data_IF_378965753302
#
_entry.id   IF_378965753302
#
_cell.length_a   1.000
_cell.length_b   1.000
_cell.length_c   1.000
_cell.angle_alpha   90.00
_cell.angle_beta   90.00
_cell.angle_gamma   90.00
#
_symmetry.space_group_name_H-M   'P 1'
#
loop_
_entity.id
_entity.type
_entity.pdbx_description
1 polymer ?
#
# COMPACT_ATOMS: atom_id res chain seq x y z
N UNK A 1 -37.32 2.35 -22.89
CA UNK A 1 -36.04 2.32 -23.59
C UNK A 1 -35.10 2.32 -23.65
N UNK A 2 -34.97 0.76 -23.79
CA UNK A 2 -33.95 -0.12 -23.29
C UNK A 2 -32.75 0.21 -24.33
N UNK A 3 -32.46 0.65 -25.77
CA UNK A 3 -31.40 0.32 -26.12
C UNK A 3 -30.46 1.71 -26.10
N UNK A 4 -30.44 2.17 -25.37
CA UNK A 4 -29.61 3.56 -24.69
C UNK A 4 -28.67 3.02 -23.85
N UNK A 5 -29.06 2.24 -22.85
CA UNK A 5 -28.91 1.76 -22.17
C UNK A 5 -27.31 0.82 -22.41
N UNK A 6 -27.94 -0.49 -23.28
CA UNK A 6 -27.47 -1.05 -23.76
C UNK A 6 -26.14 -1.22 -24.96
N UNK A 7 -26.58 0.49 -25.45
CA UNK A 7 -25.77 0.99 -26.62
C UNK A 7 -24.52 1.47 -25.58
N UNK A 8 -24.62 2.31 -24.14
CA UNK A 8 -23.97 2.86 -23.60
C UNK A 8 -22.65 1.46 -22.72
N UNK A 9 -23.52 0.84 -21.96
CA UNK A 9 -22.87 -0.41 -21.94
C UNK A 9 -22.03 -1.24 -23.06
N UNK A 10 -22.44 -1.35 -23.97
CA UNK A 10 -21.76 -1.91 -25.21
C UNK A 10 -20.54 -0.75 -25.57
N UNK A 11 -20.43 0.20 -25.98
CA UNK A 11 -19.69 1.32 -26.00
C UNK A 11 -18.69 1.59 -24.65
N UNK A 12 -19.06 1.45 -23.38
CA UNK A 12 -17.92 1.43 -22.68
C UNK A 12 -16.73 -0.26 -21.85
N UNK A 13 -17.67 -1.61 -22.46
CA UNK A 13 -17.03 -2.64 -22.69
C UNK A 13 -16.15 -2.11 -23.55
N UNK A 14 -16.32 -1.78 -25.04
CA UNK A 14 -15.36 -1.57 -26.26
C UNK A 14 -14.46 -0.80 -25.94
N UNK A 15 -14.62 0.32 -25.37
CA UNK A 15 -13.83 1.47 -24.82
C UNK A 15 -12.58 0.50 -23.24
N UNK A 16 -12.97 0.11 -22.72
CA UNK A 16 -12.18 -0.99 -21.76
C UNK A 16 -11.60 -1.67 -22.85
N UNK A 17 -11.58 -2.27 -23.74
CA UNK A 17 -11.12 -3.64 -24.45
C UNK A 17 -10.33 -3.26 -25.44
N UNK A 18 -10.05 -1.68 -25.87
CA UNK A 18 -9.50 -1.20 -26.72
C UNK A 18 -8.56 -0.06 -26.69
N UNK A 19 -8.73 0.38 -25.24
CA UNK A 19 -7.64 1.86 -24.62
C UNK A 19 -6.78 0.53 -23.61
N UNK A 20 -6.04 -0.38 -23.48
CA UNK A 20 -5.41 -0.45 -22.27
C UNK A 20 -4.01 0.33 -21.50
N UNK A 21 -4.07 1.48 -22.30
CA UNK A 21 -3.62 2.59 -21.64
C UNK A 21 -4.24 3.26 -20.29
N UNK A 22 -5.64 3.43 -20.39
CA UNK A 22 -6.01 3.99 -19.49
C UNK A 22 -5.70 3.06 -17.98
N UNK A 23 -5.39 1.93 -17.89
CA UNK A 23 -5.00 0.91 -17.02
C UNK A 23 -3.72 1.15 -16.87
N UNK A 24 -2.72 1.88 -17.40
CA UNK A 24 -1.18 2.15 -17.17
C UNK A 24 -0.88 3.40 -16.28
N UNK A 25 -1.63 4.56 -16.72
CA UNK A 25 -1.42 5.40 -16.70
C UNK A 25 -2.07 5.49 -14.98
N UNK A 26 -3.12 4.52 -13.72
CA UNK A 26 -3.58 4.48 -12.90
C UNK A 26 -2.25 4.69 -12.09
N UNK A 27 -1.49 3.66 -12.14
CA UNK A 27 -0.46 3.67 -10.92
C UNK A 27 0.74 3.85 -11.07
N UNK A 28 0.79 5.19 -12.16
CA UNK A 28 2.01 5.84 -12.49
C UNK A 28 2.42 6.87 -11.24
N UNK A 29 1.46 6.97 -10.80
CA UNK A 29 1.81 8.88 -9.89
C UNK A 29 2.38 8.05 -8.57
N UNK A 30 2.66 6.97 -8.16
CA UNK A 30 3.41 6.98 -6.87
C UNK A 30 4.57 5.65 -7.65
N UNK A 31 5.52 6.37 -7.11
CA UNK A 31 6.55 5.31 -6.70
C UNK A 31 6.56 3.90 -6.32
N UNK A 32 6.18 3.82 -5.18
CA UNK A 32 5.78 2.23 -4.38
C UNK A 32 4.96 1.13 -5.08
N UNK A 33 3.46 2.10 -5.50
CA UNK A 33 2.38 1.57 -6.41
C UNK A 33 2.55 0.85 -7.92
N UNK A 34 3.58 1.84 -8.40
CA UNK A 34 4.41 1.40 -9.23
C UNK A 34 5.34 0.06 -9.54
N UNK A 35 6.16 0.27 -8.04
CA UNK A 35 7.12 -1.05 -8.34
C UNK A 35 6.20 -2.74 -7.60
N UNK A 36 5.08 -2.33 -6.63
CA UNK A 36 4.30 -3.18 -6.42
C UNK A 36 3.50 -3.73 -7.30
N UNK A 37 3.02 -2.87 -8.28
CA UNK A 37 2.31 -3.59 -9.98
C UNK A 37 2.98 -4.47 -10.60
N UNK A 38 4.18 -3.50 -10.85
CA UNK A 38 5.09 -4.23 -11.96
C UNK A 38 6.02 -5.06 -11.32
N UNK A 39 6.35 -5.00 -10.36
CA UNK A 39 7.96 -5.91 -10.01
C UNK A 39 7.03 -7.08 -8.98
N UNK A 40 6.03 -6.60 -7.86
CA UNK A 40 5.84 -7.18 -6.61
C UNK A 40 4.38 -8.27 -6.70
N UNK A 41 4.06 -7.63 -8.19
CA UNK A 41 2.49 -8.11 -8.56
C UNK A 41 2.61 -10.19 -8.57
N UNK A 42 1.48 -10.54 -7.61
CA UNK A 42 1.54 -11.57 -7.56
C UNK A 42 -0.68 -12.02 -7.82
N UNK A 43 -0.68 -13.02 -8.85
CA UNK A 43 -2.10 -13.44 -9.03
C UNK A 43 -2.88 -14.16 -7.93
N UNK A 44 -3.94 -13.62 -7.79
CA UNK A 44 -4.99 -14.80 -6.96
C UNK A 44 -5.97 -15.04 -7.79
N UNK A 45 -5.74 -16.72 -8.13
CA UNK A 45 -6.48 -17.39 -9.04
C UNK A 45 -7.88 -18.03 -7.94
N UNK A 46 -8.03 -17.91 -6.87
CA UNK A 46 -8.87 -18.32 -6.19
C UNK A 46 -8.81 -18.94 -4.93
N UNK A 47 -9.38 -19.29 -3.58
CA UNK A 47 -9.31 -19.73 -2.64
C UNK A 47 -9.93 -18.59 -1.38
N UNK A 48 -10.16 -19.27 -0.33
CA UNK A 48 -10.64 -18.81 0.70
C UNK A 48 -9.40 -17.48 1.76
N UNK A 49 -7.98 -17.99 1.37
CA UNK A 49 -7.00 -17.47 1.86
C UNK A 49 -6.00 -16.75 1.03
N UNK A 50 -4.78 -16.09 1.14
CA UNK A 50 -3.72 -16.19 0.52
C UNK A 50 -2.86 -16.13 1.79
N UNK A 51 -1.91 -17.91 1.30
CA UNK A 51 -1.37 -18.23 1.94
C UNK A 51 0.16 -17.95 1.94
N UNK A 52 1.09 -17.77 2.76
CA UNK A 52 2.56 -17.44 2.31
C UNK A 52 3.14 -18.32 3.51
N UNK A 53 4.24 -18.93 3.36
CA UNK A 53 5.01 -19.88 3.57
C UNK A 53 6.02 -19.12 4.24
N UNK A 54 6.76 -19.20 5.82
CA UNK A 54 8.12 -18.72 6.42
C UNK A 54 8.49 -19.57 6.78
N UNK A 55 9.92 -19.58 6.89
CA UNK A 55 10.62 -19.80 8.02
C UNK A 55 10.73 -19.44 9.16
N UNK A 56 10.42 -19.56 10.59
CA UNK A 56 10.85 -19.23 11.33
C UNK A 56 12.23 -19.41 12.36
N UNK A 57 12.59 -20.83 12.17
CA UNK A 57 13.29 -21.06 13.27
C UNK A 57 14.38 -22.48 11.60
N UNK A 58 15.58 -23.05 12.86
CA UNK A 58 16.33 -23.58 12.35
C UNK A 58 16.39 -25.04 12.47
N UNK A 59 16.64 -26.27 11.61
CA UNK A 59 16.48 -27.41 12.38
C UNK A 59 17.88 -27.74 13.18
N UNK A 60 17.59 -28.08 14.51
CA UNK A 60 19.21 -28.99 15.04
C UNK A 60 20.26 -29.60 14.54
N UNK A 61 21.59 -28.80 14.38
CA UNK A 61 22.00 -29.19 13.95
C UNK A 61 23.30 -29.51 14.88
N UNK A 62 24.55 -29.97 14.69
CA UNK A 62 25.70 -29.41 15.57
C UNK A 62 26.59 -30.42 15.17
N UNK A 63 28.30 -30.20 15.85
CA UNK A 63 29.63 -30.61 15.36
C UNK A 63 29.57 -32.39 16.36
N UNK A 64 29.54 -33.45 15.36
CA UNK A 64 29.94 -34.31 15.83
C UNK A 64 31.28 -34.95 16.17
N UNK A 65 31.59 -36.03 17.12
CA UNK A 65 32.67 -36.29 17.18
C UNK A 65 32.86 -38.51 16.33
N UNK A 66 33.74 -38.61 16.11
CA UNK A 66 33.70 -39.75 15.69
C UNK A 66 33.10 -41.15 16.75
N UNK A 67 32.25 -41.89 16.22
CA UNK A 67 31.19 -42.81 17.40
C UNK A 67 30.34 -42.11 18.15
N UNK A 68 30.30 -40.98 18.42
CA UNK A 68 28.76 -40.75 18.97
C UNK A 68 27.76 -41.18 17.75
N UNK A 69 26.66 -40.69 18.74
CA UNK A 69 25.14 -41.04 18.34
C UNK A 69 24.52 -39.61 17.74
N UNK A 70 23.87 -39.28 17.09
CA UNK A 70 23.12 -38.26 16.31
C UNK A 70 21.96 -38.10 16.73
N UNK A 71 21.49 -36.62 17.43
CA UNK A 71 20.53 -36.41 18.22
C UNK A 71 19.38 -36.40 16.84
N UNK A 72 18.91 -36.97 16.80
CA UNK A 72 17.31 -37.09 15.74
C UNK A 72 16.46 -36.60 16.59
N UNK A 73 16.03 -35.05 16.17
CA UNK A 73 14.45 -34.41 16.40
C UNK A 73 14.19 -33.62 15.60
N UNK A 74 12.51 -34.01 15.54
CA UNK A 74 11.88 -33.74 14.77
C UNK A 74 11.38 -32.14 15.11
N UNK A 75 11.30 -31.27 14.18
CA UNK A 75 11.23 -29.78 15.05
C UNK A 75 10.49 -29.15 13.55
N UNK A 76 9.37 -28.25 14.03
CA UNK A 76 8.47 -27.56 12.88
C UNK A 76 9.56 -26.14 13.04
N UNK A 77 9.79 -26.20 11.38
CA UNK A 77 10.33 -24.75 11.61
C UNK A 77 10.03 -23.79 10.32
N UNK A 78 8.81 -24.20 9.73
CA UNK A 78 7.81 -23.94 8.97
C UNK A 78 6.59 -23.59 10.24
N UNK A 79 6.03 -22.24 9.06
CA UNK A 79 4.53 -21.83 9.68
C UNK A 79 4.25 -20.59 8.39
N UNK A 80 2.59 -20.74 8.53
CA UNK A 80 1.57 -20.39 6.88
C UNK A 80 1.48 -18.64 7.54
N UNK A 81 1.64 -17.48 6.98
CA UNK A 81 1.12 -16.16 7.10
C UNK A 81 -0.39 -16.40 6.31
N UNK A 82 -1.39 -16.39 6.37
CA UNK A 82 -2.84 -16.41 6.09
C UNK A 82 -3.70 -14.89 6.20
N UNK A 83 -3.94 -14.20 5.29
CA UNK A 83 -3.95 -12.97 4.76
C UNK A 83 -5.79 -13.41 4.31
N UNK A 84 -6.83 -12.34 4.27
CA UNK A 84 -8.04 -12.56 3.33
C UNK A 84 -7.68 -11.65 2.06
N UNK A 85 -8.50 -11.68 1.04
CA UNK A 85 -8.67 -11.17 -0.43
C UNK A 85 -9.25 -9.68 0.04
N UNK A 86 -9.22 -8.76 -0.34
CA UNK A 86 -9.88 -7.18 0.48
C UNK A 86 -10.23 -6.79 -1.56
N UNK A 87 -11.04 -5.77 -0.74
CA UNK A 87 -12.06 -5.29 -2.29
C UNK A 87 -11.91 -4.09 -2.17
N UNK A 88 -11.86 -3.27 -3.18
CA UNK A 88 -11.92 -1.94 -3.21
C UNK A 88 -13.02 -1.22 -4.12
N UNK A 89 -13.98 -0.52 -3.96
CA UNK A 89 -14.88 -0.15 -4.72
C UNK A 89 -14.64 1.41 -5.06
N UNK A 90 -14.94 2.10 -6.30
CA UNK A 90 -15.05 3.38 -6.33
C UNK A 90 -17.03 3.30 -7.56
N UNK A 91 -17.55 3.97 -7.37
CA UNK A 91 -18.68 3.83 -7.72
C UNK A 91 -18.55 5.25 -8.39
N UNK A 92 -19.08 5.29 -10.07
CA UNK A 92 -19.02 6.43 -11.32
C UNK A 92 -20.18 6.62 -11.75
N UNK A 93 -21.00 7.94 -11.02
CA UNK A 93 -22.39 8.34 -11.62
C UNK A 93 -22.60 8.96 -12.36
N UNK A 94 -23.33 8.62 -13.46
CA UNK A 94 -23.79 9.05 -14.90
C UNK A 94 -25.48 9.78 -14.36
N UNK A 95 -26.01 11.20 -14.61
CA UNK A 95 -27.11 11.13 -14.55
C UNK A 95 -27.86 11.23 -16.00
N UNK A 96 -28.89 10.76 -15.98
CA UNK A 96 -29.17 10.65 -17.12
C UNK A 96 -30.14 12.24 -18.31
N UNK A 97 -29.65 13.22 -17.39
CA UNK A 97 -30.29 14.35 -17.93
C UNK A 97 -29.26 14.89 -18.39
N UNK A 98 -27.75 14.52 -18.18
CA UNK A 98 -26.65 14.98 -18.26
C UNK A 98 -26.41 14.38 -19.73
N UNK A 99 -26.81 13.32 -20.14
CA UNK A 99 -26.58 12.43 -20.93
C UNK A 99 -27.40 12.95 -22.40
N UNK A 100 -29.21 13.15 -21.85
CA UNK A 100 -29.91 13.33 -22.40
C UNK A 100 -30.07 15.06 -23.22
N UNK A 101 -30.26 15.63 -22.16
CA UNK A 101 -29.96 17.29 -22.37
C UNK A 101 -28.96 17.88 -23.00
N UNK A 102 -27.72 17.97 -21.95
CA UNK A 102 -26.38 18.64 -21.67
C UNK A 102 -26.11 18.53 -22.62
N UNK A 103 -26.07 16.91 -22.93
CA UNK A 103 -25.00 16.61 -24.12
C UNK A 103 -25.54 16.11 -25.20
N UNK A 104 -25.90 16.70 -26.20
CA UNK A 104 -26.86 15.94 -27.19
C UNK A 104 -25.44 15.61 -28.51
N UNK A 105 -25.03 14.95 -28.61
CA UNK A 105 -24.10 14.28 -29.26
C UNK A 105 -23.59 13.20 -29.09
N UNK A 106 -23.55 12.24 -29.91
CA UNK A 106 -22.48 10.81 -29.73
C UNK A 106 -21.52 11.12 -29.46
N UNK A 107 -20.45 11.72 -29.80
CA UNK A 107 -19.27 12.31 -29.47
C UNK A 107 -18.95 13.49 -28.22
N UNK A 108 -19.96 14.13 -27.35
CA UNK A 108 -20.02 14.09 -26.11
C UNK A 108 -20.06 13.43 -25.34
N UNK A 109 -21.17 12.51 -25.45
CA UNK A 109 -21.60 11.66 -24.60
C UNK A 109 -20.35 10.37 -24.56
N UNK A 110 -20.21 10.49 -25.32
CA UNK A 110 -18.41 9.37 -25.77
C UNK A 110 -17.37 10.07 -24.49
N UNK A 111 -16.90 11.39 -24.78
CA UNK A 111 -15.83 11.89 -23.84
C UNK A 111 -16.49 12.15 -22.75
N UNK A 112 -17.66 12.32 -22.22
CA UNK A 112 -17.59 12.43 -20.51
C UNK A 112 -18.12 10.87 -19.78
N UNK A 113 -18.53 9.54 -20.65
CA UNK A 113 -18.17 8.51 -20.40
C UNK A 113 -16.90 7.98 -20.23
N UNK A 114 -15.78 8.36 -21.27
CA UNK A 114 -14.50 8.32 -20.95
C UNK A 114 -13.95 8.94 -19.58
N UNK A 115 -13.93 10.51 -19.37
CA UNK A 115 -13.64 10.84 -18.26
C UNK A 115 -14.47 10.46 -16.82
N UNK A 116 -15.09 10.10 -16.72
CA UNK A 116 -15.84 9.85 -15.68
C UNK A 116 -15.32 8.30 -15.32
N UNK A 117 -15.11 7.41 -16.70
CA UNK A 117 -14.53 6.20 -16.17
C UNK A 117 -12.51 6.26 -15.56
N UNK A 118 -12.35 7.07 -16.44
CA UNK A 118 -10.59 7.08 -16.26
C UNK A 118 -10.24 8.07 -14.68
N UNK A 119 -11.67 9.01 -13.99
CA UNK A 119 -11.57 9.18 -13.07
C UNK A 119 -11.52 8.36 -11.86
N UNK A 120 -12.97 7.63 -12.03
CA UNK A 120 -12.86 6.10 -11.31
C UNK A 120 -11.50 5.54 -11.30
N UNK A 121 -11.31 5.17 -12.35
CA UNK A 121 -9.71 4.21 -12.19
C UNK A 121 -8.92 4.84 -11.34
N UNK A 122 -8.39 6.24 -11.76
CA UNK A 122 -7.29 7.20 -11.13
C UNK A 122 -7.59 7.27 -9.48
N UNK A 123 -9.06 7.18 -9.42
CA UNK A 123 -9.50 6.72 -7.89
C UNK A 123 -9.18 5.55 -7.20
N UNK A 124 -9.19 4.36 -7.83
CA UNK A 124 -8.71 3.57 -7.27
C UNK A 124 -6.92 3.18 -7.56
N UNK A 125 -6.37 3.49 -7.94
CA UNK A 125 -5.32 3.91 -7.86
C UNK A 125 -4.45 4.70 -6.72
N UNK A 126 -5.23 5.73 -6.15
CA UNK A 126 -5.04 6.74 -5.17
C UNK A 126 -5.41 6.39 -4.04
N UNK A 127 -6.69 5.08 -4.02
CA UNK A 127 -7.06 4.90 -2.52
C UNK A 127 -6.19 3.31 -2.50
N UNK A 128 -5.67 2.50 -3.22
CA UNK A 128 -4.68 1.61 -2.76
C UNK A 128 -3.20 2.46 -2.60
N UNK A 129 -2.57 3.45 -2.93
CA UNK A 129 -1.53 3.56 -2.98
C UNK A 129 -2.03 4.28 -1.34
N UNK A 130 -2.89 4.82 -0.86
CA UNK A 130 -3.19 5.44 0.54
C UNK A 130 -3.35 4.26 1.61
N UNK A 131 -4.13 2.96 1.04
CA UNK A 131 -4.71 1.89 1.81
C UNK A 131 -3.36 1.04 2.32
N UNK A 132 -1.96 0.93 1.36
CA UNK A 132 -0.96 0.26 1.44
C UNK A 132 0.03 0.75 2.42
N UNK A 133 -0.31 1.65 3.16
CA UNK A 133 0.50 2.22 4.71
C UNK A 133 -0.70 2.51 5.71
N UNK A 134 -1.70 1.53 5.76
CA UNK A 134 -2.98 1.38 6.61
C UNK A 134 -2.76 0.05 7.30
N UNK A 135 -3.55 -0.59 7.78
CA UNK A 135 -3.93 -1.52 8.09
C UNK A 135 -5.39 -1.94 7.99
N UNK A 136 -5.14 -3.63 8.19
CA UNK A 136 -6.33 -4.78 8.23
C UNK A 136 -7.29 -5.32 9.11
N UNK A 137 -6.65 -4.84 10.21
CA UNK A 137 -7.39 -5.20 11.39
C UNK A 137 -7.91 -4.63 12.09
N UNK A 138 -9.10 -5.86 13.01
CA UNK A 138 -10.08 -4.98 14.00
C UNK A 138 -10.88 -4.05 13.03
N UNK A 139 -10.82 -2.84 13.11
CA UNK A 139 -12.20 -2.16 13.15
C UNK A 139 -11.64 -1.69 11.54
N UNK A 140 -10.62 -1.69 10.93
CA UNK A 140 -10.14 -1.86 9.37
C UNK A 140 -10.37 -2.98 8.79
N UNK A 141 -10.90 -4.29 9.18
CA UNK A 141 -10.85 -5.04 8.85
C UNK A 141 -11.56 -5.36 7.27
N UNK A 142 -11.62 -4.57 6.51
CA UNK A 142 -12.27 -4.26 5.00
C UNK A 142 -10.93 -3.57 4.61
N UNK A 143 -10.12 -3.33 5.07
CA UNK A 143 -9.00 -2.57 4.53
C UNK A 143 -7.88 -3.22 3.72
N UNK A 144 -6.74 -3.39 2.95
CA UNK A 144 -5.90 -3.93 2.89
C UNK A 144 -4.72 -4.09 4.16
N UNK A 145 -3.63 -5.05 4.23
CA UNK A 145 -2.99 -5.37 5.36
C UNK A 145 -2.01 -4.61 5.24
N UNK A 146 -1.61 -3.35 5.30
CA UNK A 146 -1.05 -2.39 4.66
C UNK A 146 0.65 -2.09 5.48
N UNK A 147 1.52 -1.27 5.88
CA UNK A 147 2.58 -1.21 6.20
C UNK A 147 2.60 -1.57 7.58
N UNK A 148 2.03 -0.65 8.10
CA UNK A 148 1.78 0.05 9.45
C UNK A 148 1.24 -1.48 10.41
N UNK A 149 0.51 -2.29 9.71
CA UNK A 149 0.32 -3.80 10.67
C UNK A 149 1.64 -4.58 10.14
N UNK A 150 2.35 -4.45 9.01
CA UNK A 150 3.44 -5.32 8.62
C UNK A 150 4.59 -4.95 9.37
N UNK A 151 4.48 -3.75 9.53
CA UNK A 151 5.84 -3.09 10.60
C UNK A 151 5.51 -2.53 11.71
N UNK A 152 5.44 -3.52 12.61
CA UNK A 152 4.93 -3.41 13.72
C UNK A 152 5.83 -4.85 14.67
N UNK A 153 5.57 -4.32 15.97
CA UNK A 153 6.43 -6.05 16.80
C UNK A 153 5.43 -6.72 18.04
N UNK A 154 4.31 -5.89 17.79
CA UNK A 154 3.87 -5.97 18.84
C UNK A 154 3.44 -5.62 20.38
N UNK A 155 4.36 -4.36 20.17
CA UNK A 155 4.85 -3.94 21.55
C UNK A 155 4.80 -2.01 21.71
N UNK A 156 5.87 -1.67 20.52
CA UNK A 156 5.93 -0.45 20.20
C UNK A 156 4.70 -0.03 19.07
N UNK A 157 4.54 1.26 19.92
CA UNK A 157 3.60 2.13 19.15
C UNK A 157 4.39 2.77 17.84
N UNK A 158 3.76 1.94 16.33
CA UNK A 158 3.21 2.29 15.36
C UNK A 158 2.95 4.47 14.70
N UNK A 159 3.44 4.61 14.04
CA UNK A 159 3.13 5.69 13.24
C UNK A 159 1.93 6.63 13.39
N UNK A 160 1.09 5.56 13.31
CA UNK A 160 -0.43 5.90 13.63
C UNK A 160 -1.26 5.86 14.85
N UNK A 161 -0.34 5.25 15.84
CA UNK A 161 -0.83 5.35 17.14
C UNK A 161 -0.78 3.67 17.71
N UNK A 162 -1.00 3.24 16.77
CA UNK A 162 -1.25 1.59 16.84
C UNK A 162 -0.17 0.64 17.48
N UNK A 163 -0.53 -0.56 17.94
CA UNK A 163 0.52 -2.09 18.05
C UNK A 163 -0.62 -2.96 17.52
N UNK A 164 0.30 -3.48 17.07
CA UNK A 164 -0.32 -5.23 16.25
C UNK A 164 0.44 -6.55 16.59
N UNK A 165 -0.35 -6.86 17.64
CA UNK A 165 0.05 -8.30 19.01
C UNK A 165 -0.22 -9.47 17.43
N UNK A 166 -0.75 -9.27 16.20
CA UNK A 166 -1.25 -10.50 15.29
C UNK A 166 -0.32 -9.86 13.83
N UNK A 167 -0.15 -11.36 13.33
CA UNK A 167 0.19 -10.70 11.62
C UNK A 167 0.10 -11.77 10.52
N UNK A 168 -0.49 -11.85 9.76
CA UNK A 168 -1.15 -12.95 8.89
C UNK A 168 -2.05 -14.22 9.98
N UNK A 169 -2.86 -13.62 11.04
CA UNK A 169 -3.13 -14.69 11.84
C UNK A 169 -1.98 -15.28 12.82
N UNK A 170 -0.77 -15.02 12.95
CA UNK A 170 -0.01 -15.32 13.92
C UNK A 170 0.37 -13.94 14.89
N UNK A 171 0.52 -14.55 16.20
CA UNK A 171 1.10 -13.93 17.19
C UNK A 171 2.27 -13.44 17.29
N UNK A 172 2.90 -12.58 17.05
CA UNK A 172 4.06 -12.14 17.21
C UNK A 172 4.82 -12.33 18.55
N UNK A 173 4.46 -12.31 19.64
CA UNK A 173 5.50 -12.56 20.84
C UNK A 173 5.42 -14.10 21.20
N UNK A 174 5.06 -14.94 19.94
CA UNK A 174 4.79 -16.35 20.26
C UNK A 174 5.98 -17.60 19.60
N UNK A 175 6.38 -18.49 19.29
CA UNK A 175 7.23 -19.09 19.11
C UNK A 175 7.36 -18.95 17.69
N UNK A 176 7.19 -17.81 17.24
CA UNK A 176 7.64 -17.63 15.63
C UNK A 176 7.94 -16.04 15.78
N UNK A 177 7.40 -15.37 16.73
CA UNK A 177 7.36 -14.14 17.40
C UNK A 177 8.46 -13.39 16.48
N UNK A 178 9.88 -13.51 16.55
CA UNK A 178 11.38 -12.78 16.15
C UNK A 178 10.82 -12.88 15.09
N UNK A 179 10.71 -13.70 13.97
CA UNK A 179 10.91 -13.62 12.63
C UNK A 179 9.64 -12.54 11.69
N UNK A 180 8.63 -12.26 12.48
CA UNK A 180 7.67 -11.05 12.19
C UNK A 180 7.73 -10.03 12.78
N UNK A 181 9.18 -9.41 13.59
CA UNK A 181 8.82 -8.55 14.50
C UNK A 181 9.81 -7.39 13.03
N UNK A 182 9.20 -6.17 13.10
CA UNK A 182 10.14 -4.77 12.80
C UNK A 182 9.52 -4.14 14.00
N UNK A 183 10.74 -3.83 14.32
CA UNK A 183 10.52 -2.47 15.34
C UNK A 183 10.30 -1.22 14.68
N UNK A 184 9.46 -0.17 14.91
CA UNK A 184 8.90 1.00 14.19
C UNK A 184 9.85 1.31 15.04
N UNK A 185 10.44 2.71 14.58
CA UNK A 185 11.41 3.78 15.31
C UNK A 185 10.99 4.87 15.25
N UNK A 186 11.36 5.77 16.45
CA UNK A 186 10.57 6.91 17.12
C UNK A 186 11.66 8.36 17.07
N UNK A 187 11.99 8.95 16.27
CA UNK A 187 13.01 9.88 16.14
C UNK A 187 12.47 10.91 17.53
N UNK A 188 11.58 11.01 17.30
CA UNK A 188 10.91 11.86 18.60
C UNK A 188 10.55 11.93 20.06
N UNK A 189 10.31 12.29 21.42
CA UNK A 189 10.15 12.18 22.25
C UNK A 189 8.64 12.45 22.44
N UNK A 190 7.46 11.24 22.88
CA UNK A 190 6.18 11.52 23.33
C UNK A 190 5.86 12.43 21.57
N UNK A 191 5.08 13.58 21.98
CA UNK A 191 4.95 14.62 20.93
C UNK A 191 5.44 15.30 20.26
N UNK A 192 6.92 15.67 20.91
CA UNK A 192 7.96 16.03 20.11
C UNK A 192 8.57 15.82 18.72
N UNK A 193 8.76 16.00 17.81
CA UNK A 193 9.06 15.52 16.93
C UNK A 193 10.92 16.06 16.84
N UNK A 194 11.55 14.70 16.40
CA UNK A 194 12.91 14.99 16.61
C UNK A 194 13.78 15.56 15.15
N UNK A 195 14.77 14.77 15.95
CA UNK A 195 15.85 15.88 14.21
C UNK A 195 16.57 14.66 13.66
N UNK A 196 16.22 14.48 12.07
CA UNK A 196 16.95 13.10 11.85
C UNK A 196 18.63 13.50 11.35
N UNK A 197 19.32 12.70 12.00
CA UNK A 197 20.78 12.64 11.92
C UNK A 197 21.15 11.47 10.59
N UNK A 198 22.54 11.73 10.35
CA UNK A 198 22.87 10.60 9.23
C UNK A 198 23.01 9.21 10.17
N UNK A 199 23.17 9.51 11.37
CA UNK A 199 24.03 8.25 12.29
C UNK A 199 22.87 7.45 13.00
N UNK A 200 21.89 8.17 12.76
CA UNK A 200 20.22 8.04 13.31
C UNK A 200 19.99 6.54 11.75
N UNK A 201 19.92 7.26 10.91
CA UNK A 201 19.49 7.03 9.68
C UNK A 201 20.19 5.63 9.22
N UNK A 202 21.44 5.78 9.57
CA UNK A 202 22.33 4.57 9.25
C UNK A 202 21.94 3.32 10.23
N UNK A 203 21.90 3.69 11.12
CA UNK A 203 21.72 2.47 12.03
C UNK A 203 20.27 1.81 12.28
N UNK A 204 19.53 2.62 11.96
CA UNK A 204 18.36 2.03 11.70
C UNK A 204 18.44 1.59 9.88
N UNK A 205 19.05 1.53 8.69
CA UNK A 205 19.20 1.14 7.69
C UNK A 205 20.13 -0.28 7.82
N UNK A 206 21.19 -0.54 8.90
CA UNK A 206 21.65 -1.41 9.29
C UNK A 206 20.57 -2.58 10.09
N UNK A 207 19.41 -1.43 10.93
CA UNK A 207 19.08 -3.04 11.49
C UNK A 207 18.09 -3.69 10.55
N UNK A 208 17.94 -3.15 9.11
CA UNK A 208 17.33 -3.86 8.54
C UNK A 208 18.13 -5.03 7.34
N UNK A 209 19.25 -4.89 7.69
CA UNK A 209 20.94 -5.68 6.40
C UNK A 209 20.70 -6.73 7.49
N UNK A 210 20.35 -7.95 7.08
CA UNK A 210 20.66 -9.14 6.84
C UNK A 210 22.26 -10.05 6.28
N UNK A 211 22.60 -8.86 5.58
CA UNK A 211 23.67 -9.78 4.21
C UNK A 211 23.54 -9.09 3.08
N UNK A 212 24.34 -8.99 2.81
CA UNK A 212 24.30 -8.44 1.07
C UNK A 212 23.26 -9.38 -0.16
N UNK A 213 23.13 -8.22 -1.02
CA UNK A 213 22.06 -8.52 -2.04
C UNK A 213 20.70 -9.21 -2.02
N UNK A 214 20.23 -9.86 -1.77
CA UNK A 214 18.39 -9.79 -1.27
C UNK A 214 18.38 -9.81 0.26
N UNK A 215 18.88 -9.86 0.99
CA UNK A 215 18.65 -9.18 2.35
C UNK A 215 19.44 -7.90 2.85
N UNK A 216 20.05 -7.09 2.07
CA UNK A 216 19.56 -5.57 2.24
C UNK A 216 18.63 -4.98 1.87
N UNK A 217 18.30 -3.71 2.56
CA UNK A 217 17.14 -2.54 1.82
C UNK A 217 17.46 -2.24 0.69
N UNK A 218 17.08 -2.20 -0.29
CA UNK A 218 17.23 -1.12 -1.31
C UNK A 218 16.43 0.18 -1.77
N UNK A 219 15.29 0.07 -1.53
CA UNK A 219 14.37 1.55 -0.94
C UNK A 219 13.87 2.25 0.25
N UNK A 220 14.54 3.38 0.00
CA UNK A 220 14.14 3.99 0.89
C UNK A 220 12.61 5.17 0.31
N UNK A 221 11.22 4.83 1.26
CA UNK A 221 10.20 6.29 0.91
C UNK A 221 9.71 7.22 1.81
N UNK A 222 10.11 8.39 1.84
CA UNK A 222 9.85 9.19 2.37
C UNK A 222 8.74 10.21 1.80
N UNK A 223 8.02 11.29 2.70
CA UNK A 223 7.28 12.60 1.76
C UNK A 223 8.18 13.05 1.65
N UNK A 224 7.65 14.35 0.48
CA UNK A 224 8.15 15.23 -0.33
C UNK A 224 9.01 16.14 0.95
N UNK A 225 8.33 16.14 2.11
CA UNK A 225 8.78 17.26 3.07
C UNK A 225 10.08 16.67 3.37
N UNK A 226 10.27 15.34 4.32
CA UNK A 226 11.42 14.72 4.78
C UNK A 226 12.57 14.28 3.55
N UNK A 227 11.84 14.20 2.30
CA UNK A 227 13.18 14.57 1.60
C UNK A 227 13.74 15.67 1.70
N UNK A 228 13.07 16.67 1.37
CA UNK A 228 13.99 17.94 1.54
C UNK A 228 15.06 18.32 3.25
N UNK A 229 13.92 17.62 3.91
CA UNK A 229 14.94 17.32 5.57
C UNK A 229 16.25 16.69 5.22
N UNK A 230 15.94 15.48 4.15
CA UNK A 230 17.19 14.37 4.24
C UNK A 230 18.15 14.98 3.29
N UNK A 231 17.68 15.63 2.24
CA UNK A 231 18.25 16.40 1.21
C UNK A 231 19.48 17.52 1.81
N UNK A 232 18.44 18.37 3.15
CA UNK A 232 19.54 19.56 3.39
C UNK A 232 20.29 19.40 4.10
N UNK A 233 20.14 17.98 5.31
CA UNK A 233 21.01 17.73 6.12
C UNK A 233 21.92 16.92 6.06
N UNK A 234 21.97 16.19 4.81
CA UNK A 234 22.76 14.99 4.39
C UNK A 234 23.54 15.78 3.66
N UNK A 235 23.58 16.94 2.90
CA UNK A 235 24.18 17.67 1.80
C UNK A 235 25.64 17.84 2.41
N UNK A 236 25.70 18.39 2.87
CA UNK A 236 27.57 18.84 3.78
C UNK A 236 28.04 17.35 3.68
N UNK A 237 27.91 16.10 4.51
CA UNK A 237 28.35 14.44 4.59
C UNK A 237 28.60 14.15 3.11
N UNK A 238 27.31 13.88 1.92
CA UNK A 238 27.82 13.19 0.91
C UNK A 238 27.64 13.78 -0.22
N UNK A 239 27.91 13.39 -1.31
CA UNK A 239 28.06 13.70 -2.81
C UNK A 239 26.62 13.04 -3.04
N UNK A 240 25.36 13.75 -3.16
CA UNK A 240 24.10 12.71 -3.55
C UNK A 240 24.27 12.46 -5.00
N UNK A 241 24.44 11.19 -5.90
CA UNK A 241 24.09 10.97 -7.43
C UNK A 241 22.50 10.87 -7.01
N UNK A 242 22.09 11.75 -8.21
CA UNK A 242 20.74 11.77 -8.75
C UNK A 242 20.69 10.63 -9.54
N UNK A 243 19.78 9.71 -9.27
CA UNK A 243 19.52 8.38 -10.50
C UNK A 243 18.05 8.58 -10.90
N UNK A 244 18.05 8.45 -12.08
CA UNK A 244 17.25 7.72 -12.71
C UNK A 244 16.42 6.70 -12.54
N UNK A 245 15.57 6.39 -11.95
CA UNK A 245 14.97 5.06 -11.83
C UNK A 245 14.00 5.11 -13.16
N UNK A 246 14.00 3.51 -13.77
CA UNK A 246 13.13 3.02 -15.13
C UNK A 246 11.94 3.81 -15.20
N UNK A 247 11.01 4.20 -14.26
CA UNK A 247 10.32 5.14 -14.57
C UNK A 247 9.75 6.46 -14.57
N UNK A 248 11.08 6.73 -14.67
CA UNK A 248 11.09 8.66 -14.73
C UNK A 248 11.05 9.16 -13.54
N UNK A 249 10.90 8.80 -12.13
CA UNK A 249 11.14 8.74 -11.16
C UNK A 249 12.73 9.76 -10.32
N UNK A 250 13.01 10.72 -9.93
CA UNK A 250 14.29 11.33 -9.36
C UNK A 250 14.09 10.76 -7.68
N UNK A 251 15.28 10.30 -7.43
CA UNK A 251 15.95 9.40 -6.21
C UNK A 251 17.53 10.55 -5.74
N UNK A 252 17.17 10.31 -4.76
CA UNK A 252 18.74 10.30 -3.95
C UNK A 252 19.10 8.68 -3.89
N UNK A 253 20.57 8.78 -3.79
CA UNK A 253 21.26 7.22 -3.04
C UNK A 253 21.82 7.32 -1.90
N UNK A 254 21.32 6.81 -0.74
CA UNK A 254 21.39 6.39 0.37
C UNK A 254 22.34 5.37 0.92
N UNK A 255 23.41 4.72 1.30
CA UNK A 255 23.82 3.36 1.01
C UNK A 255 23.79 2.34 -0.11
N UNK A 256 23.63 2.69 -1.11
CA UNK A 256 22.91 2.25 -1.92
C UNK A 256 21.64 1.80 -2.16
N UNK A 257 21.03 2.48 -1.64
CA UNK A 257 19.55 2.45 -1.84
C UNK A 257 19.05 2.99 -2.46
N UNK A 258 17.64 3.49 -3.10
CA UNK A 258 17.12 4.69 -3.95
C UNK A 258 15.92 5.09 -2.83
N UNK A 259 16.43 6.78 -2.34
CA UNK A 259 15.41 7.35 -1.79
C UNK A 259 14.57 8.11 -2.56
N UNK A 260 13.18 7.52 -2.21
CA UNK A 260 12.17 8.13 -3.03
C UNK A 260 11.14 8.71 -2.26
N UNK A 261 10.15 10.15 -3.04
CA UNK A 261 9.41 11.23 -2.31
C UNK A 261 8.28 10.65 -2.92
N UNK A 262 7.18 10.20 -2.03
CA UNK A 262 5.69 9.82 -2.29
C UNK A 262 4.94 11.15 -0.95
N UNK A 263 3.96 11.13 -2.11
CA UNK A 263 2.78 12.28 -1.21
C UNK A 263 1.88 11.34 -0.63
N UNK A 264 2.18 10.00 -0.83
CA UNK A 264 1.27 8.89 0.01
C UNK A 264 1.66 8.23 1.25
N UNK A 265 3.14 8.71 1.34
CA UNK A 265 3.48 8.36 2.93
C UNK A 265 2.87 9.41 4.08
N UNK A 266 2.65 8.53 5.09
CA UNK A 266 2.24 9.48 6.08
C UNK A 266 3.11 10.31 6.76
N UNK A 267 2.67 11.20 6.78
CA UNK A 267 3.51 12.77 7.01
C UNK A 267 2.46 13.92 7.91
N UNK A 268 3.37 14.98 8.04
CA UNK A 268 2.38 16.07 8.64
C UNK A 268 1.63 16.97 7.68
N UNK A 269 1.98 16.49 6.36
CA UNK A 269 1.25 16.68 5.45
C UNK A 269 -0.33 16.88 5.03
N UNK A 270 -0.19 15.12 5.64
CA UNK A 270 -1.89 14.60 5.81
C UNK A 270 -2.59 15.10 6.90
N UNK A 271 -2.19 15.82 7.82
CA UNK A 271 -2.99 16.23 9.15
C UNK A 271 -3.15 17.57 8.35
N UNK A 272 -2.83 18.58 7.36
CA UNK A 272 -3.14 19.86 7.48
C UNK A 272 -4.43 20.05 6.41
N UNK A 273 -5.65 20.19 6.33
CA UNK A 273 -6.44 20.30 5.99
C UNK A 273 -6.15 21.91 5.18
N UNK A 274 -6.29 21.55 3.83
CA UNK A 274 -5.95 22.93 2.64
C UNK A 274 -4.59 23.19 2.50
N UNK A 275 -3.79 22.33 2.85
CA UNK A 275 -2.36 22.53 2.15
C UNK A 275 -3.01 21.70 0.82
N UNK A 276 -1.73 21.65 -0.57
CA UNK A 276 -1.62 20.57 -1.56
C UNK A 276 -1.70 19.01 -1.36
N UNK A 277 -1.91 19.05 -0.21
CA UNK A 277 -1.72 17.80 0.59
C UNK A 277 -3.01 16.92 0.08
N UNK A 278 -2.59 15.80 -0.50
CA UNK A 278 -2.83 14.30 -0.73
C UNK A 278 -4.39 14.64 -0.51
N UNK A 279 -5.89 15.12 -1.53
CA UNK A 279 -6.76 15.28 -0.81
C UNK A 279 -7.58 14.15 -1.04
N UNK A 280 -6.73 12.59 -1.40
CA UNK A 280 -7.53 11.38 -1.34
C UNK A 280 -6.83 10.71 -0.17
N UNK A 281 -5.76 10.83 0.30
CA UNK A 281 -5.23 10.18 2.10
C UNK A 281 -6.41 11.35 2.68
N UNK A 282 -5.97 12.57 2.54
CA UNK A 282 -7.11 13.13 4.16
C UNK A 282 -8.30 12.80 3.80
N UNK A 283 -9.06 12.29 2.68
CA UNK A 283 -10.59 11.49 2.15
C UNK A 283 -10.87 10.22 3.13
N UNK A 284 -9.59 9.39 2.80
CA UNK A 284 -9.54 8.61 3.12
C UNK A 284 -9.38 8.15 4.72
N UNK A 285 -8.80 8.70 5.14
CA UNK A 285 -8.29 9.56 6.79
C UNK A 285 -9.56 10.30 7.60
N UNK A 286 -10.19 10.79 7.24
CA UNK A 286 -10.80 12.21 7.97
C UNK A 286 -12.30 11.73 7.26
N UNK A 287 -12.75 11.17 6.34
CA UNK A 287 -13.89 10.94 5.91
C UNK A 287 -14.62 9.79 6.26
N UNK A 288 -15.89 9.93 6.71
CA UNK A 288 -16.66 7.88 6.77
C UNK A 288 -17.08 7.88 5.58
N UNK A 289 -16.42 6.48 5.34
CA UNK A 289 -16.34 6.07 3.71
C UNK A 289 -17.88 5.34 4.10
N UNK A 290 -18.70 6.39 2.95
CA UNK A 290 -20.28 5.75 2.73
C UNK A 290 -21.44 6.23 3.28
N UNK A 291 -22.05 7.24 2.77
CA UNK A 291 -23.03 7.92 3.49
C UNK A 291 -24.46 6.98 2.89
N UNK A 292 -23.98 5.38 2.72
CA UNK A 292 -24.69 4.17 2.32
C UNK A 292 -25.31 3.64 3.84
N UNK A 293 -25.97 2.36 3.46
CA UNK A 293 -26.43 1.74 5.02
C UNK A 293 -25.42 0.99 6.05
N UNK A 294 -24.05 0.96 4.99
CA UNK A 294 -22.95 0.32 5.84
C UNK A 294 -21.75 1.52 6.30
N UNK A 295 -22.54 2.68 6.69
CA UNK A 295 -21.49 3.81 6.94
C UNK A 295 -20.95 3.53 8.22
N UNK A 296 -21.34 2.40 8.65
CA UNK A 296 -20.50 2.29 10.26
C UNK A 296 -19.44 1.55 10.25
N UNK A 297 -19.47 0.51 9.06
CA UNK A 297 -17.79 -0.40 8.48
C UNK A 297 -17.26 0.09 8.17
N UNK A 298 -17.34 1.25 7.75
CA UNK A 298 -16.36 2.31 6.84
C UNK A 298 -15.71 3.41 8.07
N UNK A 299 -16.33 3.65 8.95
CA UNK A 299 -15.34 4.87 9.83
C UNK A 299 -14.31 4.33 10.48
N UNK A 300 -12.90 5.27 10.20
CA UNK A 300 -11.86 5.21 11.19
C UNK A 300 -11.44 6.01 12.16
N UNK A 301 -11.85 5.98 13.43
CA UNK A 301 -12.40 6.49 14.25
C UNK A 301 -11.50 7.15 15.02
N UNK A 302 -10.41 6.56 15.03
CA UNK A 302 -9.49 6.69 15.78
C UNK A 302 -8.17 6.66 15.72
N UNK A 303 -7.94 6.79 14.18
CA UNK A 303 -6.58 7.04 13.08
C UNK A 303 -5.80 8.17 13.97
N UNK A 304 -4.99 8.01 14.23
CA UNK A 304 -3.86 9.44 14.63
C UNK A 304 -3.20 9.16 13.38
N UNK A 305 -3.35 10.58 12.71
CA UNK A 305 -2.52 11.12 11.88
C UNK A 305 -1.42 11.65 12.12
N UNK A 306 -0.50 11.09 11.58
CA UNK A 306 1.27 11.56 11.74
C UNK A 306 1.34 12.89 11.86
N UNK A 307 1.70 13.89 12.93
CA UNK A 307 2.05 15.10 12.99
C UNK A 307 3.58 15.27 12.26
N UNK A 308 4.51 14.26 12.02
CA UNK A 308 5.44 14.57 11.66
C UNK A 308 5.99 13.24 10.08
N UNK A 309 6.99 14.10 9.57
CA UNK A 309 7.62 12.99 9.00
C UNK A 309 7.93 11.88 9.03
N UNK A 310 7.96 10.78 8.11
CA UNK A 310 8.28 9.23 7.84
C UNK A 310 8.92 8.67 7.16
N UNK A 311 10.00 7.80 6.66
CA UNK A 311 10.53 7.00 5.87
C UNK A 311 10.57 5.79 6.68
N UNK A 312 10.12 4.77 5.54
CA UNK A 312 9.97 3.52 5.04
C UNK A 312 11.31 3.01 4.58
N UNK A 313 11.94 2.05 5.18
CA UNK A 313 13.14 1.18 4.76
C UNK A 313 12.40 0.10 4.13
N UNK A 314 13.03 -0.16 3.21
CA UNK A 314 12.19 -1.18 2.37
C UNK A 314 13.02 -2.44 1.41
N UNK A 315 12.62 -3.08 1.96
CA UNK A 315 13.43 -4.84 0.67
C UNK A 315 12.64 -4.54 0.01
N UNK A 316 12.87 -3.81 -0.66
CA UNK A 316 11.42 -3.93 -1.88
C UNK A 316 11.80 -5.05 -3.29
N UNK A 317 11.97 -6.02 -2.87
CA UNK A 317 12.40 -7.36 -4.10
C UNK A 317 11.34 -8.10 -3.84
N UNK A 318 11.09 -8.88 -4.88
CA UNK A 318 10.04 -10.18 -5.04
C UNK A 318 10.24 -10.79 -4.00
N UNK A 319 9.60 -11.44 -3.38
CA UNK A 319 8.99 -12.27 -2.22
C UNK A 319 9.24 -11.92 -0.70
N UNK A 320 9.71 -10.74 -0.87
CA UNK A 320 9.84 -10.05 0.35
C UNK A 320 8.74 -9.31 0.63
N UNK A 321 8.25 -8.79 -0.44
CA UNK A 321 6.96 -7.43 -0.71
C UNK A 321 5.87 -7.66 -1.76
N UNK A 322 4.99 -8.60 -1.66
CA UNK A 322 3.97 -8.91 -2.58
C UNK A 322 2.57 -8.40 -2.64
N UNK A 323 2.18 -7.86 -3.96
CA UNK A 323 0.88 -7.20 -4.01
C UNK A 323 -0.11 -8.53 -4.49
N UNK A 324 -1.42 -9.09 -4.03
CA UNK A 324 -2.01 -9.69 -4.84
C UNK A 324 -3.31 -8.97 -5.30
N UNK A 325 -3.26 -9.48 -6.94
CA UNK A 325 -4.48 -8.80 -7.11
C UNK A 325 -5.24 -10.38 -8.04
N UNK A 326 -6.45 -10.13 -7.99
CA UNK A 326 -7.94 -11.10 -8.41
C UNK A 326 -7.10 -11.24 -9.86
N UNK A 327 -7.20 -12.68 -9.73
CA UNK A 327 -7.25 -12.88 -11.78
C UNK A 327 -8.53 -12.75 -12.25
N UNK A 328 -9.87 -12.59 -11.77
CA UNK A 328 -10.81 -12.03 -12.01
C UNK A 328 -11.06 -11.14 -12.80
N UNK A 329 -11.17 -11.06 -14.40
CA UNK A 329 -11.10 -9.61 -15.13
C UNK A 329 -12.21 -8.28 -14.56
N UNK A 330 -12.34 -8.65 -13.67
CA UNK A 330 -13.62 -7.43 -13.03
C UNK A 330 -12.91 -6.93 -12.31
N UNK A 331 -12.47 -8.27 -11.06
CA UNK A 331 -11.59 -7.35 -9.93
C UNK A 331 -10.40 -7.26 -10.01
N UNK A 332 -9.71 -6.83 -11.51
CA UNK A 332 -8.40 -6.74 -11.30
C UNK A 332 -8.62 -5.36 -11.63
N UNK A 333 -9.33 -4.15 -11.14
CA UNK A 333 -9.78 -2.90 -11.62
C UNK A 333 -10.36 -2.61 -12.32
N UNK A 334 -11.41 -3.36 -13.12
CA UNK A 334 -12.22 -3.55 -14.05
C UNK A 334 -13.44 -2.42 -13.68
N UNK A 335 -14.19 -2.18 -15.04
CA UNK A 335 -15.07 -1.13 -14.79
C UNK A 335 -16.57 -2.30 -14.97
N UNK A 336 -17.43 -1.96 -13.87
CA UNK A 336 -18.49 -2.83 -14.05
C UNK A 336 -19.61 -2.04 -14.75
N UNK A 337 -20.57 -2.57 -15.78
CA UNK A 337 -21.21 -1.88 -16.45
C UNK A 337 -22.07 -0.99 -15.41
N UNK A 338 -22.86 -0.16 -16.20
CA UNK A 338 -24.09 1.42 -15.73
C UNK A 338 -25.02 0.33 -15.43
N UNK A 339 -25.11 0.38 -14.31
CA UNK A 339 -26.98 0.09 -13.66
C UNK A 339 -27.51 1.04 -13.20
N UNK A 340 -28.75 1.05 -14.00
CA UNK A 340 -29.83 2.19 -13.37
C UNK A 340 -30.16 1.88 -11.93
N UNK A 341 -30.27 2.83 -11.50
CA UNK A 341 -30.78 2.73 -9.84
C UNK A 341 -32.16 2.76 -10.02
N UNK A 342 -32.94 2.07 -8.90
CA UNK A 342 -34.45 2.18 -8.63
C UNK A 342 -35.05 3.23 -8.37
N UNK A 343 -36.07 3.76 -8.94
CA UNK A 343 -36.62 5.14 -8.92
C UNK A 343 -35.55 6.39 -9.04
N UNK A 344 -34.47 5.96 -9.67
CA UNK A 344 -33.65 7.57 -10.08
C UNK A 344 -33.49 7.48 -11.38
N UNK A 345 -32.93 8.69 -11.95
CA UNK A 345 -32.20 9.13 -13.36
C UNK A 345 -30.51 8.70 -13.32
N UNK A 346 -30.16 8.65 -12.01
CA UNK A 346 -29.20 7.69 -11.98
C UNK A 346 -28.55 6.76 -12.21
N UNK A 347 -27.50 7.05 -13.38
CA UNK A 347 -27.01 5.46 -13.71
C UNK A 347 -25.10 5.32 -13.09
N UNK A 348 -25.28 4.11 -12.36
CA UNK A 348 -24.24 3.96 -11.67
C UNK A 348 -22.93 3.00 -11.87
N UNK A 349 -22.32 3.08 -12.52
CA UNK A 349 -20.83 2.18 -12.75
C UNK A 349 -20.26 1.74 -11.57
N UNK A 350 -19.56 0.56 -11.59
CA UNK A 350 -18.60 0.05 -10.43
C UNK A 350 -17.11 -0.01 -11.00
N UNK A 351 -16.16 0.65 -10.12
CA UNK A 351 -14.88 0.02 -11.10
C UNK A 351 -14.16 -0.85 -9.55
N UNK A 352 -14.32 -2.03 -9.26
CA UNK A 352 -13.91 -2.81 -8.50
C UNK A 352 -12.44 -3.23 -8.63
N UNK A 353 -11.33 -3.69 -7.70
CA UNK A 353 -10.26 -4.10 -7.73
C UNK A 353 -10.61 -4.90 -6.25
N UNK A 354 -10.22 -6.38 -6.49
CA UNK A 354 -9.92 -7.17 -5.55
C UNK A 354 -7.89 -7.26 -5.02
N UNK A 355 -7.37 -7.21 -3.92
CA UNK A 355 -6.25 -6.31 -3.48
C UNK A 355 -6.01 -6.96 -2.30
N UNK A 356 -4.92 -7.38 -1.50
CA UNK A 356 -4.10 -7.61 -0.76
C UNK A 356 -2.62 -7.43 -0.76
N UNK A 357 -2.03 -6.81 0.40
CA UNK A 357 -0.70 -6.48 0.34
C UNK A 357 -0.27 -7.56 1.32
N UNK A 358 1.02 -8.13 1.10
CA UNK A 358 1.61 -9.31 2.13
C UNK A 358 3.07 -9.11 1.98
N UNK A 359 3.85 -8.78 3.57
CA UNK A 359 5.06 -8.79 4.12
C UNK A 359 5.36 -9.79 4.50
N UNK A 360 6.16 -10.76 3.49
CA UNK A 360 6.72 -12.21 4.18
C UNK A 360 7.94 -12.24 5.09
N UNK A 361 8.55 -10.77 5.24
CA UNK A 361 9.75 -11.15 6.38
C UNK A 361 9.82 -9.41 6.49
N UNK A 362 8.81 -8.95 7.42
CA UNK A 362 9.04 -7.78 7.89
C UNK A 362 10.30 -7.67 8.78
N UNK A 363 11.25 -8.49 9.51
CA UNK A 363 12.72 -7.56 9.59
C UNK A 363 12.96 -7.27 8.84
N UNK A 364 13.15 -7.46 7.54
CA UNK A 364 13.87 -6.80 6.52
C UNK A 364 13.21 -5.51 6.26
N UNK A 365 12.26 -4.87 7.16
CA UNK A 365 11.86 -3.54 6.43
C UNK A 365 11.88 -2.99 7.89
N UNK A 366 11.70 -1.61 7.90
CA UNK A 366 11.27 -0.73 9.28
C UNK A 366 10.84 0.73 8.36
N UNK A 367 10.03 1.17 9.49
CA UNK A 367 9.58 2.03 9.69
C UNK A 367 10.04 3.13 10.74
N UNK A 368 10.53 4.53 10.44
CA UNK A 368 11.42 5.46 11.06
C UNK A 368 9.97 6.94 11.03
N UNK A 369 9.72 7.23 11.99
CA UNK A 369 9.04 8.22 12.31
C UNK A 369 9.40 8.99 13.17
N UNK A 370 8.52 10.32 13.26
CA UNK A 370 8.49 11.27 14.26
C UNK A 370 9.88 12.35 14.01
N UNK A 371 10.11 12.86 13.10
CA UNK A 371 11.31 13.57 12.70
C UNK A 371 10.34 15.19 11.58
N UNK A 372 10.93 16.18 12.06
CA UNK A 372 10.45 17.44 11.47
C UNK A 372 11.36 18.61 11.00
N UNK A 373 12.91 18.03 11.26
CA UNK A 373 14.03 19.18 11.00
C UNK A 373 15.10 18.08 10.69
#
# INVERSE_FOLDING_TARGET
MPDGLDQINVFTRRLISTEPEIYDNLFNHDGLTYMLRNSFKKEFAGGSSINENFLYDVLPGGFYQKGKKFNVIQKQTEQQLRFDMKYVEVAVTLYAEDIQVLNRGPLAVTKLIKARVAEGMMAIGAFLSIMSYLNGQASYAANVNGFDEALNDGTTVGPFGNTYVSYGQNTRNGVVGSSLNSIPYNIGSGSTPGTIEYDVLNSQYFNCYQGTGEWEPNTLMTTPKGYGIIQNRFQTQQRFQNVKLDAGFTGMQFNGSVVMASRYVPGSDIATAGTRANKVAVQVLTETLGQGPNAALQAYPTLQVPSSESILILNARKEKLNLYISSDGVYQGGFREFIPEANSTVLTGLCLMGVNLTVPTPYLHQWVYGFNA
#
